data_IF_567778697132
#
_entry.id   IF_567778697132
#
_cell.length_a   1.000
_cell.length_b   1.000
_cell.length_c   1.000
_cell.angle_alpha   90.00
_cell.angle_beta   90.00
_cell.angle_gamma   90.00
#
_symmetry.space_group_name_H-M   'P 1'
#
loop_
_entity.id
_entity.type
_entity.pdbx_description
1 polymer ?
#
# COMPACT_ATOMS: atom_id res chain seq x y z
N UNK A 1 7.97 22.18 43.52
CA UNK A 1 8.33 22.74 41.75
C UNK A 1 7.68 21.24 41.45
N UNK A 2 6.42 21.64 40.73
CA UNK A 2 5.12 21.06 39.86
C UNK A 2 5.42 20.85 38.55
N UNK A 3 6.29 19.68 37.98
CA UNK A 3 6.13 19.70 36.83
C UNK A 3 4.97 19.39 35.92
N UNK A 4 4.69 20.10 35.28
CA UNK A 4 3.50 20.10 34.43
C UNK A 4 3.12 19.29 33.19
N UNK A 5 2.82 18.14 33.22
CA UNK A 5 2.08 17.18 32.23
C UNK A 5 2.53 17.39 31.10
N UNK A 6 3.57 16.65 30.00
CA UNK A 6 3.61 17.03 28.63
C UNK A 6 2.30 16.99 28.11
N UNK A 7 2.12 17.90 27.28
CA UNK A 7 0.92 18.42 26.43
C UNK A 7 1.05 17.05 24.87
N UNK A 8 0.95 15.79 25.44
CA UNK A 8 0.77 14.48 24.26
C UNK A 8 0.22 14.93 23.30
N UNK A 9 -0.77 15.49 23.38
CA UNK A 9 -2.05 16.22 21.83
C UNK A 9 -0.86 16.64 20.99
N UNK A 10 -0.31 17.46 21.17
CA UNK A 10 0.67 18.31 20.40
C UNK A 10 1.67 17.65 19.53
N UNK A 11 2.41 16.47 19.95
CA UNK A 11 3.06 15.24 19.15
C UNK A 11 2.31 14.47 18.72
N UNK A 12 1.27 13.91 18.55
CA UNK A 12 0.51 13.34 17.78
C UNK A 12 0.07 14.04 16.44
N UNK A 13 -0.47 15.35 16.34
CA UNK A 13 -0.47 16.43 15.57
C UNK A 13 0.77 16.52 14.81
N UNK A 14 1.55 17.07 15.57
CA UNK A 14 3.32 17.66 14.61
C UNK A 14 3.59 16.53 13.59
N UNK A 15 3.10 15.27 13.94
CA UNK A 15 3.64 14.18 13.11
C UNK A 15 2.95 14.07 11.78
N UNK A 16 1.33 14.39 12.01
CA UNK A 16 0.12 14.81 10.99
C UNK A 16 0.32 16.06 9.81
N UNK A 17 0.92 16.97 10.77
CA UNK A 17 1.37 18.44 10.23
C UNK A 17 2.45 18.31 8.88
N UNK A 18 3.53 17.26 9.20
CA UNK A 18 5.12 17.60 8.34
C UNK A 18 4.47 16.58 7.19
N UNK A 19 3.28 16.21 6.46
CA UNK A 19 3.28 15.70 4.92
C UNK A 19 2.13 16.72 4.66
N UNK A 20 1.24 17.67 5.01
CA UNK A 20 0.45 18.78 4.86
C UNK A 20 1.71 20.12 3.70
N UNK A 21 2.74 20.59 4.43
CA UNK A 21 3.54 21.47 3.66
C UNK A 21 4.48 21.04 2.22
N UNK A 22 4.69 19.51 2.16
CA UNK A 22 5.46 19.31 1.12
C UNK A 22 4.89 19.75 -0.29
N UNK A 23 3.96 20.26 -0.16
CA UNK A 23 3.21 20.67 -1.50
C UNK A 23 3.21 22.11 -1.76
N UNK A 24 3.55 22.72 -0.60
CA UNK A 24 3.51 24.13 -0.67
C UNK A 24 5.13 25.19 -1.12
N UNK A 25 6.27 24.45 -1.49
CA UNK A 25 7.21 25.00 -1.64
C UNK A 25 7.57 24.67 -3.45
N UNK A 26 6.72 24.76 -4.20
CA UNK A 26 7.04 24.94 -5.84
C UNK A 26 6.32 25.24 -6.37
N UNK A 27 5.42 26.36 -5.87
CA UNK A 27 4.92 27.91 -6.88
C UNK A 27 5.94 29.21 -6.82
N UNK A 28 7.13 29.31 -6.54
CA UNK A 28 7.97 30.69 -7.00
C UNK A 28 9.04 30.38 -7.89
N UNK A 29 8.88 30.09 -8.84
CA UNK A 29 10.05 30.16 -10.04
C UNK A 29 9.37 31.21 -11.17
N UNK A 30 10.52 32.24 -11.06
CA UNK A 30 10.04 33.12 -11.78
C UNK A 30 9.63 33.28 -13.33
N UNK A 31 8.28 34.16 -13.82
CA UNK A 31 8.22 34.63 -15.00
C UNK A 31 9.40 35.26 -15.77
N UNK A 32 10.58 34.46 -16.39
CA UNK A 32 11.05 35.35 -17.26
C UNK A 32 10.60 35.18 -18.84
N UNK A 33 10.00 36.37 -19.63
CA UNK A 33 9.53 36.00 -21.21
C UNK A 33 10.51 36.01 -22.56
N UNK A 34 10.65 35.04 -23.02
CA UNK A 34 11.80 35.21 -24.10
C UNK A 34 10.57 35.67 -25.36
N UNK A 35 10.71 36.91 -26.01
CA UNK A 35 10.54 37.36 -26.64
C UNK A 35 10.54 36.55 -28.29
N UNK A 36 9.47 36.31 -28.84
CA UNK A 36 9.29 35.35 -30.86
C UNK A 36 10.26 36.27 -31.32
N UNK A 37 10.97 35.65 -32.36
CA UNK A 37 10.65 35.58 -33.89
C UNK A 37 9.79 35.00 -34.61
N UNK A 38 9.23 35.34 -35.59
CA UNK A 38 8.34 34.81 -36.67
C UNK A 38 9.28 33.83 -37.55
N UNK A 39 8.87 32.31 -37.63
CA UNK A 39 9.64 31.76 -38.81
C UNK A 39 8.43 30.74 -39.27
N UNK A 40 7.60 31.42 -40.25
CA UNK A 40 7.66 30.87 -41.71
C UNK A 40 6.88 29.25 -41.60
N UNK A 41 5.81 29.27 -42.33
CA UNK A 41 4.84 28.25 -43.11
C UNK A 41 6.19 27.18 -43.69
N UNK A 42 5.69 26.09 -42.35
CA UNK A 42 6.74 24.38 -43.49
C UNK A 42 5.10 23.64 -43.05
N UNK A 43 4.18 23.71 -44.31
CA UNK A 43 3.33 22.36 -44.16
C UNK A 43 4.45 21.32 -43.98
N UNK A 44 4.82 20.51 -43.23
CA UNK A 44 5.07 19.04 -43.05
C UNK A 44 3.35 18.25 -42.63
N UNK A 45 2.60 17.95 -43.56
CA UNK A 45 1.62 17.27 -43.98
C UNK A 45 2.40 15.65 -43.08
N UNK A 46 2.53 15.45 -42.02
CA UNK A 46 1.80 14.34 -41.71
C UNK A 46 1.10 13.22 -42.37
N UNK A 47 1.57 12.08 -42.75
CA UNK A 47 -0.03 11.41 -43.51
C UNK A 47 -0.84 11.04 -42.44
N UNK A 48 -2.21 10.98 -42.90
CA UNK A 48 -2.99 10.39 -41.77
C UNK A 48 -2.75 8.98 -41.33
N UNK A 49 -2.35 8.60 -40.43
CA UNK A 49 -2.36 7.88 -39.37
C UNK A 49 -3.30 6.59 -39.36
N UNK A 50 -3.99 6.28 -40.50
CA UNK A 50 -4.73 5.16 -40.62
C UNK A 50 -3.99 3.94 -40.24
N UNK A 51 -4.91 3.47 -39.34
CA UNK A 51 -4.82 2.69 -38.28
C UNK A 51 -4.38 2.85 -36.72
N UNK A 52 -5.03 3.65 -36.10
CA UNK A 52 -5.06 3.91 -34.75
C UNK A 52 -6.57 3.77 -33.96
N UNK A 53 -7.05 2.62 -33.38
CA UNK A 53 -8.00 2.78 -32.74
C UNK A 53 -8.52 3.80 -31.34
N UNK A 54 -7.69 5.22 -31.53
CA UNK A 54 -7.87 5.80 -30.55
C UNK A 54 -8.36 7.40 -31.01
N UNK A 55 -9.27 7.41 -31.72
CA UNK A 55 -9.67 8.51 -31.78
C UNK A 55 -10.00 9.33 -30.75
N UNK A 56 -9.57 10.78 -30.11
CA UNK A 56 -9.28 11.75 -29.25
C UNK A 56 -10.46 12.15 -29.68
N UNK A 57 -11.63 11.10 -28.51
CA UNK A 57 -13.27 12.30 -28.61
C UNK A 57 -14.49 11.29 -28.06
N UNK A 58 -14.73 10.19 -27.87
CA UNK A 58 -15.01 9.25 -27.20
C UNK A 58 -14.93 7.77 -26.69
N UNK A 59 -14.75 8.28 -25.21
CA UNK A 59 -15.10 7.37 -24.07
C UNK A 59 -14.20 8.66 -22.89
N UNK A 60 -14.74 9.16 -23.04
CA UNK A 60 -14.70 9.44 -20.65
C UNK A 60 -15.34 8.07 -20.76
N UNK A 61 -14.63 7.26 -20.13
CA UNK A 61 -14.38 6.11 -19.60
C UNK A 61 -15.07 6.72 -18.49
N UNK A 62 -16.14 6.76 -17.97
CA UNK A 62 -16.93 6.61 -16.85
C UNK A 62 -16.67 5.48 -16.27
N UNK A 63 -15.69 5.56 -15.83
CA UNK A 63 -14.90 3.69 -14.92
C UNK A 63 -15.44 4.79 -13.38
N UNK A 64 -16.36 3.85 -13.25
CA UNK A 64 -17.29 3.89 -12.29
C UNK A 64 -16.60 3.31 -10.83
N UNK A 65 -16.28 4.53 -10.25
CA UNK A 65 -14.69 4.46 -9.04
C UNK A 65 -15.28 3.67 -7.63
N UNK A 66 -16.03 2.74 -8.24
CA UNK A 66 -17.09 1.47 -6.80
C UNK A 66 -16.77 -0.01 -7.95
N UNK A 67 -15.79 -0.75 -8.08
CA UNK A 67 -15.65 -1.52 -8.84
C UNK A 67 -14.71 -2.64 -7.65
N UNK A 68 -13.95 -2.67 -6.64
CA UNK A 68 -13.26 -3.68 -6.32
C UNK A 68 -15.12 -4.55 -5.42
N UNK A 69 -15.41 -5.18 -5.90
CA UNK A 69 -16.64 -6.25 -5.25
C UNK A 69 -15.66 -7.42 -5.06
N UNK A 70 -14.52 -7.74 -4.25
CA UNK A 70 -14.00 -8.81 -3.88
C UNK A 70 -14.16 -9.54 -2.48
N UNK A 71 -14.89 -10.51 -2.02
CA UNK A 71 -14.87 -11.26 -1.09
C UNK A 71 -12.58 -11.92 -0.74
N UNK A 72 -12.31 -11.35 0.42
CA UNK A 72 -10.74 -11.43 0.72
C UNK A 72 -11.11 -12.79 2.10
N UNK A 73 -9.86 -14.25 2.25
CA UNK A 73 -10.23 -14.49 2.86
C UNK A 73 -8.48 -14.50 3.03
N UNK A 74 -8.37 -14.39 4.60
CA UNK A 74 -7.01 -14.13 5.41
C UNK A 74 -6.60 -15.00 5.83
N UNK A 75 -5.82 -16.02 6.23
CA UNK A 75 -4.70 -16.92 7.56
C UNK A 75 -4.08 -16.47 7.77
N UNK A 76 -3.60 -16.04 8.87
CA UNK A 76 -2.17 -15.44 9.63
C UNK A 76 -1.55 -16.44 10.20
N UNK A 77 -0.80 -16.99 10.12
CA UNK A 77 0.31 -18.47 11.20
C UNK A 77 1.20 -17.50 11.60
N UNK A 78 1.16 -17.30 12.71
CA UNK A 78 2.32 -16.65 13.67
C UNK A 78 3.19 -17.95 14.94
N UNK A 79 4.42 -18.45 14.42
CA UNK A 79 5.23 -19.14 15.66
C UNK A 79 6.55 -18.27 16.11
N UNK A 80 6.56 -18.36 17.16
CA UNK A 80 7.89 -17.77 18.36
C UNK A 80 8.80 -18.80 17.73
N UNK A 81 9.78 -19.00 17.17
CA UNK A 81 10.99 -20.01 17.20
C UNK A 81 11.96 -19.57 18.24
N UNK A 82 12.16 -18.25 18.67
CA UNK A 82 12.91 -18.14 20.06
C UNK A 82 12.34 -16.20 20.35
N UNK A 83 13.08 -15.83 21.78
CA UNK A 83 12.39 -14.95 22.01
C UNK A 83 12.71 -13.98 21.24
N UNK A 84 13.37 -14.07 20.28
CA UNK A 84 13.61 -13.10 19.38
C UNK A 84 13.04 -13.38 18.39
N UNK A 85 13.55 -14.32 17.31
CA UNK A 85 12.70 -14.88 16.17
C UNK A 85 11.61 -15.20 15.86
N UNK A 86 11.06 -14.34 14.86
CA UNK A 86 9.93 -15.15 14.61
C UNK A 86 9.34 -15.07 13.71
N UNK A 87 8.56 -16.44 13.55
CA UNK A 87 7.78 -16.66 11.62
C UNK A 87 6.75 -16.35 11.63
N UNK A 88 5.89 -15.75 10.45
CA UNK A 88 5.04 -15.26 10.25
C UNK A 88 4.97 -15.96 8.60
N UNK A 89 3.81 -16.62 8.54
CA UNK A 89 3.64 -17.18 7.24
C UNK A 89 1.99 -16.13 7.22
N UNK A 90 1.89 -16.33 6.25
CA UNK A 90 0.27 -14.82 5.63
C UNK A 90 0.08 -16.06 3.99
N UNK A 91 -1.17 -16.21 3.94
CA UNK A 91 -2.21 -16.31 2.93
C UNK A 91 -3.09 -15.93 2.85
N UNK A 92 -3.41 -14.99 1.48
CA UNK A 92 -4.69 -14.62 1.26
C UNK A 92 -5.17 -14.77 -0.07
N UNK A 93 -6.45 -14.69 -0.08
CA UNK A 93 -7.35 -15.32 -1.01
C UNK A 93 -8.05 -14.33 -1.72
N UNK A 94 -8.70 -13.65 -2.96
CA UNK A 94 -9.62 -13.21 -3.31
C UNK A 94 -9.91 -13.51 -4.70
N UNK A 95 -11.71 -13.65 -4.05
CA UNK A 95 -12.52 -13.40 -5.25
C UNK A 95 -13.62 -12.76 -5.62
N UNK A 96 -13.08 -12.17 -6.78
CA UNK A 96 -14.22 -11.15 -7.27
C UNK A 96 -13.95 -10.69 -8.36
N UNK A 97 -14.00 -9.54 -9.21
CA UNK A 97 -13.89 -8.99 -10.40
C UNK A 97 -13.88 -7.02 -10.04
N UNK A 98 -12.46 -7.05 -10.14
CA UNK A 98 -11.98 -5.16 -10.28
C UNK A 98 -12.11 -4.81 -11.65
N UNK A 99 -12.29 -5.26 -12.60
CA UNK A 99 -12.25 -5.37 -13.60
C UNK A 99 -11.18 -5.77 -14.12
N UNK A 100 -9.77 -5.85 -13.59
CA UNK A 100 -8.56 -5.93 -14.14
C UNK A 100 -8.24 -7.54 -13.42
N UNK A 101 -8.42 -7.68 -12.27
CA UNK A 101 -7.97 -8.87 -11.60
C UNK A 101 -9.21 -9.34 -11.18
N UNK A 102 -9.71 -10.85 -11.46
CA UNK A 102 -10.53 -11.66 -11.11
C UNK A 102 -10.38 -12.81 -9.99
N UNK A 103 -9.45 -13.48 -9.91
CA UNK A 103 -8.78 -14.15 -9.08
C UNK A 103 -7.39 -13.71 -8.55
N UNK A 104 -6.98 -14.17 -6.96
CA UNK A 104 -6.21 -13.43 -6.50
C UNK A 104 -5.54 -14.67 -5.43
N UNK A 105 -4.59 -14.84 -5.34
CA UNK A 105 -3.69 -16.07 -4.58
C UNK A 105 -2.14 -15.72 -3.83
N UNK A 106 -1.68 -15.14 -2.61
CA UNK A 106 -1.14 -14.99 -2.38
C UNK A 106 -0.52 -16.15 -1.29
N UNK A 107 1.21 -16.70 -1.16
CA UNK A 107 1.64 -16.81 0.08
C UNK A 107 2.55 -16.38 0.42
N UNK A 108 2.94 -15.88 1.74
CA UNK A 108 3.86 -14.90 2.22
C UNK A 108 4.35 -15.34 3.41
N UNK A 109 6.01 -15.89 2.98
CA UNK A 109 6.53 -15.90 4.42
C UNK A 109 7.76 -15.21 4.94
N UNK A 110 7.72 -14.92 6.35
CA UNK A 110 8.07 -13.82 6.46
C UNK A 110 9.20 -14.01 7.65
N UNK A 111 10.61 -13.82 7.78
CA UNK A 111 11.14 -14.09 9.00
C UNK A 111 11.60 -12.95 9.59
N UNK A 112 11.31 -12.21 11.13
CA UNK A 112 11.12 -11.28 11.76
C UNK A 112 12.28 -11.28 12.79
N UNK A 113 13.17 -10.55 13.17
CA UNK A 113 13.96 -10.25 14.11
C UNK A 113 13.50 -9.19 15.02
N UNK A 114 13.26 -9.48 16.73
CA UNK A 114 12.79 -8.42 17.54
C UNK A 114 13.95 -8.00 18.23
N UNK A 115 13.89 -6.58 18.07
CA UNK A 115 14.98 -5.85 18.67
C UNK A 115 14.63 -4.81 19.72
N UNK A 116 13.33 -5.12 19.62
CA UNK A 116 12.91 -4.05 20.86
C UNK A 116 13.61 -3.61 22.17
N UNK A 117 13.88 -4.85 22.74
CA UNK A 117 15.03 -5.05 23.80
C UNK A 117 16.51 -3.99 23.45
N UNK A 118 17.07 -3.53 22.67
CA UNK A 118 18.23 -3.29 22.18
C UNK A 118 17.65 -1.69 22.05
N UNK A 119 16.52 -1.44 21.18
CA UNK A 119 16.47 -0.21 20.97
C UNK A 119 15.95 0.85 22.03
N UNK A 120 15.40 0.17 23.21
CA UNK A 120 14.91 0.62 24.56
C UNK A 120 15.69 0.77 25.36
N UNK A 121 16.61 0.44 25.80
CA UNK A 121 18.46 0.06 26.05
C UNK A 121 19.03 1.55 25.30
N UNK A 122 19.12 1.84 24.06
CA UNK A 122 20.00 2.27 23.36
C UNK A 122 18.86 4.14 23.46
N UNK A 123 17.88 3.99 23.51
CA UNK A 123 16.66 4.94 23.06
C UNK A 123 16.21 5.92 24.46
N UNK A 124 16.48 5.17 25.99
CA UNK A 124 16.29 4.95 26.91
C UNK A 124 14.26 5.68 27.04
N UNK A 125 13.61 4.52 26.04
CA UNK A 125 12.11 4.58 25.48
C UNK A 125 11.35 4.30 26.72
N UNK A 126 10.26 4.83 26.75
CA UNK A 126 9.64 4.20 28.49
C UNK A 126 8.51 2.65 27.74
N UNK A 127 8.59 2.26 28.67
CA UNK A 127 7.92 1.03 28.27
C UNK A 127 6.27 0.91 28.50
N UNK A 128 5.84 1.92 28.85
CA UNK A 128 4.52 2.24 28.66
C UNK A 128 4.14 2.35 26.96
N UNK A 129 4.89 3.21 26.20
CA UNK A 129 4.42 3.84 24.59
C UNK A 129 5.02 2.56 24.05
N UNK A 130 6.14 2.12 24.15
CA UNK A 130 7.07 1.57 22.62
C UNK A 130 7.03 -0.24 23.08
N UNK A 131 5.91 -0.59 21.83
CA UNK A 131 5.44 -1.79 22.42
C UNK A 131 6.54 -2.79 21.51
N UNK A 132 6.73 -2.81 20.60
CA UNK A 132 7.69 -3.86 19.42
C UNK A 132 8.42 -2.91 18.30
N UNK A 133 9.73 -3.51 18.18
CA UNK A 133 10.15 -3.56 16.44
C UNK A 133 10.94 -4.54 16.48
N UNK A 134 10.36 -5.21 14.73
CA UNK A 134 11.04 -5.78 14.50
C UNK A 134 11.46 -5.46 12.74
N UNK A 135 12.71 -6.31 12.39
CA UNK A 135 13.05 -6.20 11.21
C UNK A 135 13.09 -7.76 10.67
N UNK A 136 12.85 -7.67 9.44
CA UNK A 136 13.53 -8.91 8.27
C UNK A 136 13.65 -9.21 7.44
N UNK A 137 13.21 -10.58 6.51
CA UNK A 137 12.78 -11.09 5.26
C UNK A 137 12.00 -11.80 5.04
N UNK A 138 11.50 -11.61 3.68
CA UNK A 138 10.56 -12.80 3.68
C UNK A 138 10.24 -12.93 1.82
N UNK A 139 9.67 -13.71 1.69
CA UNK A 139 9.13 -13.97 0.12
C UNK A 139 7.44 -14.12 -0.17
N UNK A 140 6.97 -13.74 -1.13
CA UNK A 140 5.62 -13.65 -1.11
C UNK A 140 5.70 -14.46 -2.64
N UNK A 141 4.88 -15.63 -2.87
CA UNK A 141 4.30 -16.22 -4.34
C UNK A 141 3.20 -15.56 -4.26
N UNK A 142 2.73 -15.01 -5.48
CA UNK A 142 1.21 -14.79 -6.17
C UNK A 142 0.75 -15.21 -7.42
N UNK A 143 -0.59 -15.78 -7.10
CA UNK A 143 -1.09 -16.23 -8.61
C UNK A 143 -2.15 -15.64 -8.62
N UNK A 144 -2.36 -15.18 -10.02
CA UNK A 144 -3.65 -14.20 -10.31
C UNK A 144 -4.19 -14.32 -12.01
N UNK A 145 -5.34 -14.25 -11.88
CA UNK A 145 -5.99 -14.04 -12.77
C UNK A 145 -6.51 -12.85 -13.22
N UNK A 146 -5.25 -12.30 -14.34
CA UNK A 146 -5.55 -10.71 -15.12
C UNK A 146 -5.93 -10.34 -15.94
N UNK A 147 -6.90 -9.37 -16.74
CA UNK A 147 -7.16 -9.09 -17.62
C UNK A 147 -6.63 -8.11 -17.82
N UNK A 148 -6.03 -8.28 -19.51
CA UNK A 148 -4.38 -7.33 -19.56
C UNK A 148 -5.18 -6.45 -20.61
N UNK A 149 -4.18 -5.25 -21.48
CA UNK A 149 -4.50 -4.34 -22.14
C UNK A 149 -5.14 -4.85 -23.51
N UNK A 150 -5.44 -6.10 -23.60
CA UNK A 150 -6.24 -6.51 -25.35
C UNK A 150 -7.10 -7.08 -24.60
N UNK A 151 -7.53 -7.30 -23.31
CA UNK A 151 -9.16 -7.28 -22.79
C UNK A 151 -8.98 -8.93 -22.77
N UNK A 152 -7.91 -9.83 -22.87
CA UNK A 152 -7.68 -11.47 -22.48
C UNK A 152 -7.38 -11.58 -21.01
N UNK A 153 -7.42 -12.68 -20.56
CA UNK A 153 -7.38 -13.00 -18.94
C UNK A 153 -6.07 -13.86 -18.97
N UNK A 154 -5.01 -13.33 -18.63
CA UNK A 154 -3.61 -14.37 -18.29
C UNK A 154 -3.40 -14.80 -16.93
N UNK A 155 -3.04 -16.19 -16.72
CA UNK A 155 -2.35 -16.48 -15.53
C UNK A 155 -1.20 -15.53 -15.29
N UNK A 156 -1.00 -15.05 -14.30
CA UNK A 156 0.28 -14.36 -14.06
C UNK A 156 0.60 -14.94 -12.13
N UNK A 157 2.47 -15.23 -12.44
CA UNK A 157 2.91 -15.47 -11.40
C UNK A 157 4.13 -14.78 -10.91
N UNK A 158 3.70 -14.29 -9.89
CA UNK A 158 4.97 -13.11 -9.49
C UNK A 158 5.94 -14.13 -8.12
N UNK A 159 7.17 -14.29 -8.40
CA UNK A 159 7.77 -14.07 -6.82
C UNK A 159 8.55 -12.44 -6.33
N UNK A 160 8.16 -12.79 -4.98
CA UNK A 160 8.73 -11.08 -4.52
C UNK A 160 8.90 -11.49 -2.88
N UNK A 161 10.27 -11.65 -3.51
CA UNK A 161 11.51 -11.22 -2.02
C UNK A 161 11.04 -9.50 -1.67
N UNK A 162 11.12 -9.99 -0.28
CA UNK A 162 10.93 -8.68 0.46
C UNK A 162 11.58 -8.28 1.86
N UNK A 163 11.99 -7.56 2.50
CA UNK A 163 12.83 -6.93 3.27
C UNK A 163 12.02 -5.82 4.31
N UNK A 164 11.42 -5.84 5.71
CA UNK A 164 10.56 -4.99 6.30
C UNK A 164 10.89 -5.09 7.62
N UNK A 165 10.53 -3.88 8.22
CA UNK A 165 10.44 -3.42 9.62
C UNK A 165 9.07 -2.85 10.29
N UNK A 166 8.78 -3.07 11.20
CA UNK A 166 7.45 -2.74 11.94
C UNK A 166 8.31 -2.09 13.03
N UNK A 167 7.34 -0.81 13.21
CA UNK A 167 7.01 -0.22 14.73
C UNK A 167 5.91 -0.36 15.32
N UNK A 168 5.71 -1.11 16.72
CA UNK A 168 4.81 -0.50 16.87
C UNK A 168 4.49 0.13 18.25
N UNK A 169 3.80 1.21 18.52
CA UNK A 169 3.31 1.49 20.05
C UNK A 169 2.39 1.54 19.92
N UNK A 170 1.94 1.86 21.66
CA UNK A 170 0.64 1.54 22.60
C UNK A 170 0.50 2.15 23.41
N UNK A 171 -0.22 3.03 23.39
CA UNK A 171 -1.37 3.89 24.90
C UNK A 171 -1.99 3.96 25.20
N UNK A 172 -3.02 3.38 26.57
CA UNK A 172 -4.00 3.30 26.66
C UNK A 172 -5.22 2.58 25.86
N UNK A 173 -4.59 1.33 25.30
CA UNK A 173 -5.35 0.36 24.02
C UNK A 173 -5.30 0.87 22.79
N UNK A 174 -4.95 2.13 22.28
CA UNK A 174 -4.62 2.28 21.03
C UNK A 174 -3.31 2.10 20.96
N UNK A 175 -2.97 1.61 19.47
CA UNK A 175 -2.03 0.92 19.01
C UNK A 175 -1.88 1.84 17.51
N UNK A 176 -0.35 2.02 17.59
CA UNK A 176 0.28 2.32 16.35
C UNK A 176 1.17 2.12 15.58
N UNK A 177 0.73 1.61 14.54
CA UNK A 177 1.75 0.66 14.02
C UNK A 177 2.52 1.05 12.39
N UNK A 178 3.75 1.50 12.20
CA UNK A 178 4.70 1.82 11.42
C UNK A 178 5.04 0.70 10.74
N UNK A 179 4.95 0.32 9.32
CA UNK A 179 5.70 -0.56 8.93
C UNK A 179 6.15 -0.15 7.18
N UNK A 180 7.74 -0.46 7.22
CA UNK A 180 8.21 -0.09 5.73
C UNK A 180 8.49 -1.44 5.47
N UNK A 181 8.17 -1.93 4.15
CA UNK A 181 8.33 -2.75 3.48
C UNK A 181 9.60 -2.58 2.00
N UNK A 182 10.59 -2.88 1.91
CA UNK A 182 10.99 -3.12 0.29
C UNK A 182 11.54 -4.34 -0.27
N UNK A 183 10.82 -4.41 -1.73
CA UNK A 183 9.81 -5.47 -2.61
C UNK A 183 10.30 -5.60 -3.72
N UNK A 184 10.78 -7.04 -4.53
CA UNK A 184 10.98 -6.69 -6.00
C UNK A 184 10.52 -7.27 -6.49
N UNK A 185 9.50 -7.19 -7.31
CA UNK A 185 8.25 -7.89 -8.32
C UNK A 185 9.02 -8.72 -9.21
N UNK A 186 9.06 -9.50 -9.03
CA UNK A 186 9.66 -10.89 -10.44
C UNK A 186 8.26 -11.04 -10.94
N UNK A 187 7.73 -11.22 -12.21
CA UNK A 187 6.71 -11.66 -13.07
C UNK A 187 7.56 -13.24 -13.27
N UNK A 188 7.20 -13.83 -13.40
CA UNK A 188 7.26 -15.42 -14.46
C UNK A 188 7.30 -15.11 -15.65
N UNK A 189 6.32 -14.51 -15.80
CA UNK A 189 5.93 -14.32 -17.79
C UNK A 189 6.34 -13.24 -18.32
N UNK A 190 6.97 -13.43 -19.37
CA UNK A 190 7.59 -12.25 -19.97
C UNK A 190 6.90 -10.99 -20.92
N UNK A 191 5.67 -11.15 -20.50
CA UNK A 191 4.75 -9.72 -21.05
C UNK A 191 4.66 -9.09 -19.56
N UNK A 192 5.28 -9.10 -18.50
CA UNK A 192 4.82 -7.66 -17.73
C UNK A 192 6.50 -7.70 -17.11
N UNK A 193 6.82 -6.51 -16.60
CA UNK A 193 7.88 -6.22 -16.21
C UNK A 193 8.47 -6.05 -14.59
N UNK A 194 9.24 -6.64 -14.58
CA UNK A 194 9.51 -6.32 -13.13
C UNK A 194 10.34 -5.04 -12.43
N UNK A 195 10.01 -4.72 -11.18
CA UNK A 195 9.76 -3.45 -10.42
C UNK A 195 10.79 -3.73 -8.91
N UNK A 196 10.86 -2.76 -8.49
CA UNK A 196 11.38 -2.89 -7.45
C UNK A 196 10.40 -1.51 -6.82
N UNK A 197 10.01 -1.79 -5.60
CA UNK A 197 8.91 -0.87 -4.71
C UNK A 197 9.00 -0.71 -3.31
N UNK A 198 9.10 -0.03 -2.82
CA UNK A 198 8.96 0.32 -1.61
C UNK A 198 8.06 0.91 -1.00
N UNK A 199 7.35 0.49 0.08
CA UNK A 199 5.88 0.39 0.95
C UNK A 199 6.08 0.97 2.19
N UNK A 200 5.62 2.47 2.50
CA UNK A 200 5.28 3.13 3.43
C UNK A 200 3.86 2.98 3.86
N UNK A 201 3.60 1.93 5.08
CA UNK A 201 2.39 2.10 5.72
C UNK A 201 2.59 2.51 7.44
N UNK A 202 0.80 3.15 7.80
CA UNK A 202 1.27 3.74 8.78
C UNK A 202 -0.33 3.11 9.01
N UNK A 203 -0.74 2.86 10.60
CA UNK A 203 -1.72 2.25 10.64
C UNK A 203 -1.87 2.48 12.49
N UNK A 204 -3.77 3.03 12.87
CA UNK A 204 -3.79 3.81 13.58
C UNK A 204 -5.17 2.70 14.21
N UNK A 205 -5.24 2.22 15.26
CA UNK A 205 -5.93 1.03 15.58
C UNK A 205 -6.56 1.55 17.31
N UNK A 206 -8.05 1.65 17.09
CA UNK A 206 -8.77 2.11 18.29
C UNK A 206 -8.40 0.89 19.52
N UNK A 207 -8.37 1.27 20.51
CA UNK A 207 -8.63 0.09 22.09
C UNK A 207 -9.35 -0.98 21.69
N UNK A 208 -9.31 -2.45 22.41
CA UNK A 208 -10.39 -3.29 22.68
C UNK A 208 -11.46 -2.27 23.55
N UNK A 209 -12.41 -2.74 22.97
CA UNK A 209 -13.87 -2.32 23.95
C UNK A 209 -14.29 -0.94 24.01
N UNK A 210 -13.50 -0.33 22.78
CA UNK A 210 -14.22 0.86 22.22
C UNK A 210 -15.20 0.61 21.81
N UNK A 211 -15.95 -0.53 21.66
CA UNK A 211 -17.24 -0.82 20.95
C UNK A 211 -17.70 -2.05 22.03
N UNK A 212 -19.34 -1.79 22.21
CA UNK A 212 -19.76 -3.28 23.53
C UNK A 212 -19.84 -4.60 22.43
N UNK A 213 -19.55 -4.44 21.09
CA UNK A 213 -19.75 -5.11 20.00
C UNK A 213 -18.07 -6.00 19.85
N UNK A 214 -17.06 -4.92 20.52
CA UNK A 214 -15.65 -5.60 20.69
C UNK A 214 -14.84 -5.23 19.28
N UNK A 215 -15.32 -4.18 18.49
CA UNK A 215 -15.09 -3.62 17.14
C UNK A 215 -14.01 -2.63 17.43
N UNK A 216 -12.82 -3.21 16.64
CA UNK A 216 -11.96 -2.43 16.59
C UNK A 216 -11.21 -1.58 15.29
N UNK A 217 -11.79 -0.30 15.19
CA UNK A 217 -11.49 0.54 13.74
C UNK A 217 -10.26 1.05 13.76
N UNK A 218 -9.77 0.99 12.62
CA UNK A 218 -8.80 1.63 12.39
C UNK A 218 -8.75 2.97 11.11
N UNK A 219 -7.76 3.36 10.94
CA UNK A 219 -7.10 4.38 10.08
C UNK A 219 -6.15 4.20 9.53
N UNK A 220 -5.73 4.09 8.03
CA UNK A 220 -4.18 3.81 7.61
C UNK A 220 -3.77 4.51 6.24
N UNK A 221 -2.65 4.81 6.36
CA UNK A 221 -2.26 5.32 5.09
C UNK A 221 -0.71 4.51 4.75
N UNK A 222 -0.82 4.62 3.16
CA UNK A 222 0.16 3.71 2.48
C UNK A 222 0.63 4.30 1.23
N UNK A 223 2.01 4.66 1.01
CA UNK A 223 2.85 4.82 0.12
C UNK A 223 3.43 4.18 -0.76
N UNK A 224 3.36 4.17 -2.07
CA UNK A 224 4.35 2.98 -2.27
C UNK A 224 4.95 4.04 -3.55
N UNK A 225 6.32 3.45 -3.84
CA UNK A 225 7.42 4.51 -4.40
C UNK A 225 7.88 3.35 -5.60
N UNK A 226 7.68 3.43 -6.86
CA UNK A 226 7.63 2.08 -7.47
C UNK A 226 9.03 3.11 -8.55
N UNK A 227 10.14 1.78 -8.99
CA UNK A 227 11.46 2.11 -9.92
C UNK A 227 11.11 0.82 -10.53
N UNK A 228 11.34 1.48 -11.66
CA UNK A 228 11.55 0.56 -13.34
C UNK A 228 13.10 -0.54 -13.05
N UNK A 229 13.03 -1.31 -13.36
CA UNK A 229 14.34 -1.79 -13.86
C UNK A 229 15.24 -1.58 -15.05
N UNK A 230 14.19 -1.07 -15.84
CA UNK A 230 14.50 -0.82 -17.46
C UNK A 230 14.53 0.79 -17.19
N UNK A 231 15.57 1.33 -17.43
CA UNK A 231 16.10 2.77 -17.63
C UNK A 231 16.16 3.25 -19.18
N UNK A 232 16.50 2.23 -19.81
CA UNK A 232 17.46 2.09 -21.28
C UNK A 232 16.42 1.82 -22.12
N UNK A 233 15.20 2.09 -22.60
CA UNK A 233 14.29 2.10 -23.68
C UNK A 233 13.67 2.83 -23.74
N UNK A 234 13.70 3.94 -24.95
CA UNK A 234 12.67 5.17 -25.54
C UNK A 234 11.24 4.92 -25.60
N UNK A 235 10.77 3.88 -25.35
CA UNK A 235 9.39 4.23 -25.27
C UNK A 235 8.99 2.77 -24.48
N UNK A 236 8.96 2.93 -23.08
CA UNK A 236 8.02 1.82 -22.28
C UNK A 236 7.12 1.14 -22.32
N UNK A 237 6.37 0.82 -23.49
CA UNK A 237 4.42 0.63 -23.03
C UNK A 237 4.47 -0.80 -22.63
N UNK A 238 3.47 -0.77 -21.27
CA UNK A 238 4.02 -2.12 -20.24
C UNK A 238 3.66 -1.45 -19.05
N UNK A 239 2.58 -1.36 -18.48
CA UNK A 239 2.04 -0.95 -17.16
C UNK A 239 2.74 -1.14 -16.07
N UNK A 240 3.90 -0.49 -15.96
CA UNK A 240 3.93 -0.25 -13.89
C UNK A 240 3.19 1.08 -13.46
N UNK A 241 2.21 0.65 -13.02
CA UNK A 241 1.33 1.67 -12.49
C UNK A 241 2.36 2.58 -11.85
N UNK A 242 1.88 4.18 -11.52
CA UNK A 242 2.94 5.20 -11.62
C UNK A 242 3.84 5.40 -10.55
N UNK A 243 4.66 5.84 -10.36
CA UNK A 243 6.12 5.86 -9.55
C UNK A 243 5.75 6.47 -8.53
N UNK A 244 4.23 6.89 -8.15
CA UNK A 244 3.92 7.19 -6.81
C UNK A 244 2.41 6.95 -6.60
N UNK A 245 2.23 5.95 -5.47
CA UNK A 245 0.50 5.76 -4.80
C UNK A 245 0.50 6.12 -3.72
N UNK A 246 -0.77 7.01 -3.71
CA UNK A 246 -1.42 6.91 -1.93
C UNK A 246 -2.47 5.81 -1.89
N UNK A 247 -2.53 5.49 -0.49
CA UNK A 247 -3.85 4.85 -0.11
C UNK A 247 -4.11 4.96 1.00
N UNK A 248 -5.58 5.58 1.00
CA UNK A 248 -6.04 5.82 2.13
C UNK A 248 -6.90 4.50 2.37
N UNK A 249 -7.34 3.84 4.04
CA UNK A 249 -8.47 3.35 4.22
C UNK A 249 -8.63 3.25 5.58
N UNK A 250 -10.19 3.48 5.62
CA UNK A 250 -10.60 3.37 7.06
C UNK A 250 -11.58 2.23 7.19
N UNK A 251 -11.40 1.28 8.13
CA UNK A 251 -11.85 0.11 8.13
C UNK A 251 -12.13 -0.34 9.52
N UNK A 252 -13.10 -1.40 9.93
CA UNK A 252 -12.94 -2.22 11.12
C UNK A 252 -13.09 -3.78 11.16
N UNK A 253 -12.30 -4.14 12.47
CA UNK A 253 -12.64 -5.76 12.27
C UNK A 253 -13.01 -5.98 13.67
N UNK A 254 -14.23 -6.99 13.21
CA UNK A 254 -15.32 -7.42 14.17
C UNK A 254 -14.65 -9.08 14.52
N UNK A 255 -14.59 -9.24 15.74
CA UNK A 255 -14.21 -10.89 15.91
C UNK A 255 -15.12 -11.62 16.41
N UNK A 256 -14.98 -12.83 15.33
CA UNK A 256 -15.52 -14.03 15.80
C UNK A 256 -15.82 -14.16 16.90
N UNK A 257 -16.48 -14.44 18.12
CA UNK A 257 -15.86 -15.09 19.31
C UNK A 257 -15.90 -16.79 19.31
N UNK A 258 -14.13 -16.91 19.07
CA UNK A 258 -13.96 -18.46 19.63
C UNK A 258 -12.93 -18.49 20.55
N UNK A 259 -12.79 -19.37 21.51
CA UNK A 259 -11.92 -19.88 22.49
C UNK A 259 -10.62 -19.72 22.29
N UNK A 260 -10.19 -20.31 20.74
CA UNK A 260 -8.89 -21.20 20.68
C UNK A 260 -8.14 -20.07 19.09
N UNK A 261 -9.00 -19.53 17.95
CA UNK A 261 -8.91 -19.10 16.87
C UNK A 261 -9.16 -17.69 17.03
N UNK A 262 -8.06 -16.24 16.68
CA UNK A 262 -8.69 -15.09 16.27
C UNK A 262 -9.70 -15.00 15.41
N UNK A 263 -10.76 -15.27 14.89
CA UNK A 263 -11.60 -14.69 13.71
C UNK A 263 -12.15 -14.21 14.00
N UNK A 264 -11.95 -13.23 12.63
CA UNK A 264 -12.66 -11.89 12.56
C UNK A 264 -13.40 -11.40 11.30
N UNK A 265 -14.50 -10.90 11.04
CA UNK A 265 -14.75 -10.41 9.92
C UNK A 265 -14.32 -9.08 10.12
N UNK A 266 -14.04 -8.43 8.68
CA UNK A 266 -14.00 -7.34 8.40
C UNK A 266 -14.27 -6.44 7.47
N UNK A 267 -14.53 -5.10 7.32
CA UNK A 267 -14.82 -3.83 6.05
C UNK A 267 -13.83 -2.83 6.07
N UNK A 268 -13.06 -2.69 4.98
CA UNK A 268 -12.73 -1.13 4.55
C UNK A 268 -13.42 -0.50 3.03
N UNK A 269 -13.09 0.85 3.66
CA UNK A 269 -13.14 1.70 2.71
C UNK A 269 -11.35 1.74 2.04
N UNK A 270 -11.45 2.14 1.02
CA UNK A 270 -10.00 2.32 0.60
C UNK A 270 -10.15 3.66 -1.01
N UNK A 271 -8.95 4.77 -0.96
CA UNK A 271 -9.02 5.61 -1.41
C UNK A 271 -7.50 5.41 -2.44
N UNK A 272 -7.52 5.60 -3.40
CA UNK A 272 -6.17 4.95 -4.26
C UNK A 272 -6.26 6.71 -4.74
N UNK A 273 -4.95 7.62 -4.54
CA UNK A 273 -4.66 8.08 -5.51
C UNK A 273 -2.80 7.75 -6.13
N UNK A 274 -3.47 7.76 -7.37
CA UNK A 274 -2.18 7.86 -8.61
C UNK A 274 -1.60 8.82 -9.14
N UNK A 275 -0.56 8.95 -8.68
CA UNK A 275 0.09 9.98 -9.62
C UNK A 275 0.68 9.21 -10.71
N UNK A 276 0.06 9.18 -12.29
CA UNK A 276 0.71 8.86 -13.10
C UNK A 276 1.52 10.05 -14.02
N UNK A 277 2.16 9.89 -14.77
CA UNK A 277 2.78 11.44 -15.52
C UNK A 277 1.65 11.50 -16.48
N UNK A 278 0.65 11.16 -16.85
CA UNK A 278 -0.80 11.06 -17.45
C UNK A 278 -1.80 11.43 -17.03
N UNK A 279 -2.05 11.30 -15.97
CA UNK A 279 -3.16 11.69 -14.81
C UNK A 279 -3.21 11.02 -13.45
N UNK A 280 -4.12 12.00 -13.15
CA UNK A 280 -4.18 11.59 -11.57
C UNK A 280 -5.89 10.84 -11.00
N UNK A 281 -5.40 9.57 -11.24
CA UNK A 281 -7.03 8.44 -10.62
C UNK A 281 -6.75 8.78 -9.35
N UNK A 282 -8.66 8.29 -8.86
CA UNK A 282 -8.51 8.68 -7.72
C UNK A 282 -9.34 7.52 -7.81
N UNK A 283 -9.39 6.18 -7.32
CA UNK A 283 -10.19 4.92 -7.41
C UNK A 283 -10.98 4.51 -6.13
N UNK A 284 -12.04 4.61 -5.45
CA UNK A 284 -12.65 4.31 -4.55
C UNK A 284 -13.17 2.51 -4.48
N UNK A 285 -12.42 2.23 -3.27
CA UNK A 285 -12.85 0.33 -3.45
C UNK A 285 -13.45 0.00 -2.01
N UNK A 286 -14.38 -0.84 -2.10
CA UNK A 286 -14.72 -1.33 -0.60
C UNK A 286 -14.46 -2.45 -0.46
N UNK A 287 -14.25 -3.42 0.21
CA UNK A 287 -13.26 -4.65 0.56
C UNK A 287 -14.18 -5.37 1.51
N UNK A 288 -14.64 -6.60 1.68
CA UNK A 288 -15.17 -7.24 2.77
C UNK A 288 -14.42 -8.54 2.70
N UNK A 289 -14.09 -9.05 4.03
CA UNK A 289 -12.97 -10.55 4.38
C UNK A 289 -13.07 -10.88 5.63
N UNK A 290 -12.84 -12.35 5.66
CA UNK A 290 -12.77 -13.06 6.74
C UNK A 290 -11.27 -13.04 7.10
N UNK A 291 -10.75 -12.72 8.03
CA UNK A 291 -9.41 -13.46 9.20
C UNK A 291 -8.96 -14.10 9.47
N UNK A 292 -8.52 -15.34 9.66
CA UNK A 292 -8.44 -16.55 10.46
C UNK A 292 -6.53 -16.18 10.91
N UNK A 293 -6.38 -15.79 12.41
CA UNK A 293 -5.53 -15.34 13.07
C UNK A 293 -5.20 -17.09 13.81
N UNK A 294 -3.84 -17.29 13.74
CA UNK A 294 -3.04 -18.47 14.81
C UNK A 294 -2.03 -18.23 15.64
N UNK A 295 -1.84 -18.39 16.97
CA UNK A 295 -0.80 -18.41 17.56
C UNK A 295 -0.56 -19.47 18.15
N UNK A 296 1.32 -19.85 17.94
CA UNK A 296 1.75 -21.32 18.41
C UNK A 296 3.15 -20.77 19.15
#
# INVERSE_FOLDING_TARGET
MTLSKPNYTALLLSSLFLFASAEAETSTLAQTTPTTPPITDNSFAFPPDTDHPYAPGKRELKLNSNNDRGFWAIVDVKKALSPEWLFLFHTEQRWGSDYTLYWYQQYDFTFLYNITGKIKQSLFCHDGIFKNFFIGGGVAQISQIKRNTKDRFKWVWITRPELEMHLILGYQGWSFEQRLRGQYIHHNNDHYKNYGDCRYRIILTTPAGFSCYGITAYISNEIFLRANTYFKKTNPHGLVGGLFENRFRVGFDLPLITNKLDAKVWWQWRVLKQNSLASRRYNNTYQFGGTLAMTF
#
